data_IF_860507122782
#
_entry.id   IF_860507122782
#
_cell.length_a   1.000
_cell.length_b   1.000
_cell.length_c   1.000
_cell.angle_alpha   90.00
_cell.angle_beta   90.00
_cell.angle_gamma   90.00
#
_symmetry.space_group_name_H-M   'P 1'
#
loop_
_entity.id
_entity.type
_entity.pdbx_description
1 polymer ?
#
# COMPACT_ATOMS: atom_id res chain seq x y z
N UNK A 1 33.36 7.51 -6.00
CA UNK A 1 32.81 9.13 -5.99
C UNK A 1 30.77 8.63 -6.22
N UNK A 2 30.79 7.49 -7.11
CA UNK A 2 29.44 7.06 -7.58
C UNK A 2 28.83 6.49 -6.20
N UNK A 3 29.28 6.26 -4.92
CA UNK A 3 28.27 4.97 -4.15
C UNK A 3 27.61 6.26 -3.41
N UNK A 4 27.86 7.45 -3.19
CA UNK A 4 27.25 8.49 -2.24
C UNK A 4 25.85 9.19 -3.16
N UNK A 5 25.93 9.14 -4.35
CA UNK A 5 25.14 9.90 -5.24
C UNK A 5 23.93 8.83 -4.96
N UNK A 6 24.30 7.32 -5.07
CA UNK A 6 23.40 6.37 -5.23
C UNK A 6 22.67 6.10 -3.86
N UNK A 7 23.40 5.94 -3.30
CA UNK A 7 22.29 6.22 -1.89
C UNK A 7 21.75 7.51 -0.95
N UNK A 8 22.03 8.65 -1.44
CA UNK A 8 21.21 9.98 -1.49
C UNK A 8 20.37 10.07 -2.54
N UNK A 9 20.61 9.25 -3.49
CA UNK A 9 19.15 9.28 -4.93
C UNK A 9 18.63 8.03 -4.06
N UNK A 10 18.84 7.25 -3.87
CA UNK A 10 17.77 6.29 -3.00
C UNK A 10 16.83 6.45 -2.17
N UNK A 11 17.50 7.32 -0.81
CA UNK A 11 17.27 7.73 0.08
C UNK A 11 15.69 8.96 -0.37
N UNK A 12 16.07 9.63 -1.31
CA UNK A 12 15.35 10.35 -1.56
C UNK A 12 14.21 9.87 -2.60
N UNK A 13 14.39 9.12 -3.46
CA UNK A 13 13.23 8.25 -4.17
C UNK A 13 12.40 7.41 -3.06
N UNK A 14 12.91 6.86 -1.71
CA UNK A 14 12.01 6.42 -0.73
C UNK A 14 10.76 7.12 -0.12
N UNK A 15 12.19 8.44 0.29
CA UNK A 15 10.59 9.83 1.22
C UNK A 15 10.02 10.26 0.35
N UNK A 16 10.51 10.49 -1.31
CA UNK A 16 9.84 11.23 -1.93
C UNK A 16 8.43 10.19 -2.36
N UNK A 17 8.62 9.20 -2.34
CA UNK A 17 7.08 7.71 -2.87
C UNK A 17 6.51 7.77 -1.50
N UNK A 18 7.19 7.99 -0.55
CA UNK A 18 6.47 7.59 0.96
C UNK A 18 5.30 9.03 0.84
N UNK A 19 6.16 10.81 0.82
CA UNK A 19 5.25 11.42 0.79
C UNK A 19 4.23 11.66 -0.26
N UNK A 20 4.28 11.04 -1.33
CA UNK A 20 3.33 10.91 -2.85
C UNK A 20 2.22 10.21 -2.26
N UNK A 21 2.51 8.94 -2.10
CA UNK A 21 1.85 7.97 -1.42
C UNK A 21 1.09 8.13 -0.28
N UNK A 22 1.11 8.78 0.67
CA UNK A 22 0.45 9.44 1.52
C UNK A 22 -0.46 10.11 1.40
N UNK A 23 0.06 11.13 0.41
CA UNK A 23 -1.06 12.50 0.10
C UNK A 23 -1.90 12.05 -1.07
N UNK A 24 -1.63 11.14 -1.53
CA UNK A 24 -3.08 10.47 -2.59
C UNK A 24 -3.94 9.51 -1.98
N UNK A 25 -3.48 8.71 -1.03
CA UNK A 25 -4.53 7.92 -0.02
C UNK A 25 -4.98 8.88 0.54
N UNK A 26 -3.94 9.80 1.61
CA UNK A 26 -5.24 10.61 2.44
C UNK A 26 -6.24 11.81 1.45
N UNK A 27 -5.85 12.27 0.82
CA UNK A 27 -6.84 13.29 -0.44
C UNK A 27 -8.10 11.84 -0.55
N UNK A 28 -7.57 10.53 -1.25
CA UNK A 28 -8.80 9.67 -1.84
C UNK A 28 -9.55 9.63 -0.60
N UNK A 29 -8.81 9.23 0.49
CA UNK A 29 -10.02 9.25 1.88
C UNK A 29 -10.73 10.23 2.28
N UNK A 30 -10.53 11.22 1.80
CA UNK A 30 -11.24 12.46 2.18
C UNK A 30 -12.76 12.68 1.31
N UNK A 31 -12.10 11.97 -0.33
CA UNK A 31 -12.15 12.24 -1.07
C UNK A 31 -14.04 11.41 -1.19
N UNK A 32 -13.60 10.21 -0.66
CA UNK A 32 -14.71 9.20 -0.71
C UNK A 32 -15.42 9.47 0.53
N UNK A 33 -14.95 10.00 1.88
CA UNK A 33 -15.81 10.45 2.69
C UNK A 33 -16.72 11.65 1.98
N UNK A 34 -16.22 12.58 1.66
CA UNK A 34 -17.19 13.64 1.27
C UNK A 34 -18.32 13.05 0.40
N UNK A 35 -17.83 11.99 -0.58
CA UNK A 35 -18.70 11.31 -1.45
C UNK A 35 -19.42 10.30 -0.53
N UNK A 36 -19.15 9.84 0.39
CA UNK A 36 -20.36 8.98 1.15
C UNK A 36 -21.45 10.29 1.67
N UNK A 37 -21.18 11.20 1.89
CA UNK A 37 -21.97 12.13 2.32
C UNK A 37 -23.81 12.32 1.15
N UNK A 38 -23.58 11.71 0.17
CA UNK A 38 -24.33 11.70 -1.06
C UNK A 38 -25.37 10.15 -0.76
N UNK A 39 -24.46 9.39 0.11
CA UNK A 39 -25.07 7.88 0.27
C UNK A 39 -26.24 8.24 1.16
N UNK A 40 -27.43 6.97 0.78
CA UNK A 40 -28.62 6.81 2.19
C UNK A 40 -28.06 5.25 2.37
N UNK A 41 -28.40 5.73 3.54
CA UNK A 41 -28.08 3.81 4.75
C UNK A 41 -27.88 4.24 5.39
N UNK A 42 -26.97 3.28 6.64
CA UNK A 42 -26.39 2.71 7.53
C UNK A 42 -25.06 3.69 7.22
N UNK A 43 -24.22 4.06 8.64
CA UNK A 43 -23.20 4.77 8.96
C UNK A 43 -21.92 4.07 8.29
N UNK A 44 -21.86 2.29 8.19
CA UNK A 44 -21.44 1.50 8.02
C UNK A 44 -21.42 1.24 6.18
N UNK A 45 -22.48 1.35 5.83
CA UNK A 45 -22.55 1.23 4.61
C UNK A 45 -22.64 2.64 3.23
N UNK A 46 -22.42 3.33 4.36
CA UNK A 46 -22.28 5.14 3.93
C UNK A 46 -20.62 5.78 3.71
N UNK A 47 -19.83 5.07 5.15
CA UNK A 47 -18.41 5.00 5.50
C UNK A 47 -17.72 4.27 5.14
N UNK A 48 -18.17 2.97 5.12
CA UNK A 48 -17.36 2.20 4.81
C UNK A 48 -16.21 2.02 3.80
N UNK A 49 -15.86 2.45 2.88
CA UNK A 49 -15.28 2.96 2.04
C UNK A 49 -14.28 3.67 2.47
N UNK A 50 -14.78 4.77 3.20
CA UNK A 50 -13.81 5.71 3.45
C UNK A 50 -13.07 5.38 4.72
N UNK A 51 -13.55 3.99 5.61
CA UNK A 51 -12.52 3.79 6.80
C UNK A 51 -11.77 2.83 6.26
N UNK A 52 -12.38 2.07 4.85
CA UNK A 52 -11.12 0.84 4.29
C UNK A 52 -9.95 1.92 3.96
N UNK A 53 -10.29 2.85 3.27
CA UNK A 53 -8.87 3.83 3.09
C UNK A 53 -8.00 4.42 4.22
N UNK A 54 -8.53 4.73 4.83
CA UNK A 54 -8.33 4.96 6.45
C UNK A 54 -7.53 3.93 7.08
N UNK A 55 -7.88 2.93 7.07
CA UNK A 55 -7.49 1.28 7.56
C UNK A 55 -5.73 1.26 6.47
N UNK A 56 -6.65 1.08 5.24
CA UNK A 56 -5.27 1.06 4.13
C UNK A 56 -3.94 1.46 4.04
N UNK A 57 -4.32 2.99 4.05
CA UNK A 57 -3.31 3.91 3.94
C UNK A 57 -2.17 3.95 5.31
N UNK A 58 -2.19 3.90 6.35
CA UNK A 58 -0.95 3.29 7.38
C UNK A 58 -0.37 1.49 7.15
N UNK A 59 -1.28 0.82 6.81
CA UNK A 59 -0.78 -0.17 6.12
C UNK A 59 -0.36 -0.14 4.52
N UNK A 60 -0.08 0.63 3.83
CA UNK A 60 0.52 1.03 3.16
C UNK A 60 1.71 1.74 2.68
N UNK A 61 1.73 2.59 4.18
CA UNK A 61 3.04 3.77 4.05
C UNK A 61 3.69 2.57 5.18
N UNK A 62 3.34 1.62 5.66
CA UNK A 62 4.25 0.82 6.37
C UNK A 62 5.92 0.48 5.92
N UNK A 63 5.36 0.09 4.97
CA UNK A 63 6.90 -0.67 4.01
C UNK A 63 7.68 0.40 3.83
N UNK A 64 7.23 1.58 3.25
CA UNK A 64 7.98 2.60 2.62
C UNK A 64 8.40 3.59 3.78
N UNK A 65 7.49 3.65 5.30
CA UNK A 65 7.80 4.02 6.44
C UNK A 65 9.39 3.25 6.68
N UNK A 66 9.32 2.10 6.99
CA UNK A 66 10.41 0.90 6.95
C UNK A 66 11.87 1.18 6.23
N UNK A 67 11.41 1.57 5.05
CA UNK A 67 12.57 1.97 3.84
C UNK A 67 13.35 3.54 4.35
N UNK A 68 12.71 3.97 4.56
CA UNK A 68 12.60 5.81 4.88
C UNK A 68 13.56 5.35 6.48
N UNK A 69 13.41 4.83 6.88
CA UNK A 69 14.13 5.01 8.88
C UNK A 69 15.27 3.85 8.38
N UNK A 70 15.56 3.02 7.28
CA UNK A 70 16.85 2.03 7.16
C UNK A 70 17.46 3.34 6.43
N UNK A 71 17.29 4.39 5.70
CA UNK A 71 17.91 5.06 4.69
C UNK A 71 18.23 6.21 5.84
N UNK A 72 17.46 6.63 6.82
CA UNK A 72 18.03 7.90 7.67
C UNK A 72 18.74 7.17 8.90
N UNK A 73 19.53 6.03 8.22
CA UNK A 73 20.58 4.96 9.62
C UNK A 73 19.57 4.52 11.17
N UNK A 74 18.11 5.06 11.11
CA UNK A 74 17.50 5.21 12.69
C UNK A 74 17.44 3.71 12.87
N UNK A 75 16.66 3.70 11.97
CA UNK A 75 16.43 1.71 12.06
C UNK A 75 17.22 1.00 11.34
N UNK A 76 18.56 0.85 11.86
CA UNK A 76 19.48 -0.13 11.29
C UNK A 76 20.22 -1.37 12.16
N UNK A 77 19.99 -2.63 11.30
CA UNK A 77 20.40 -3.87 12.01
C UNK A 77 19.82 -4.91 11.40
N UNK A 78 19.87 -6.40 11.63
CA UNK A 78 20.04 -7.49 10.76
C UNK A 78 18.43 -7.30 11.01
N UNK A 79 17.30 -6.79 11.93
CA UNK A 79 15.84 -6.92 11.99
C UNK A 79 14.91 -6.20 10.70
N UNK A 80 15.96 -4.54 10.29
CA UNK A 80 15.09 -4.13 8.76
C UNK A 80 15.67 -4.90 7.83
N UNK A 81 16.31 -5.73 7.62
CA UNK A 81 16.29 -6.49 6.62
C UNK A 81 15.58 -7.33 5.96
N UNK A 82 15.15 -6.61 4.77
CA UNK A 82 14.28 -7.61 4.18
C UNK A 82 14.37 -9.25 3.99
N UNK A 83 15.68 -9.33 3.74
CA UNK A 83 16.03 -10.46 3.52
C UNK A 83 17.14 -11.10 4.68
N UNK A 84 17.32 -11.74 4.79
CA UNK A 84 18.45 -12.76 5.70
C UNK A 84 19.74 -12.35 4.78
N UNK A 85 20.70 -12.56 5.82
CA UNK A 85 22.46 -11.70 5.66
C UNK A 85 22.75 -13.15 4.38
N UNK A 86 22.96 -14.41 4.46
CA UNK A 86 23.56 -15.73 4.28
C UNK A 86 22.81 -16.26 2.83
N UNK A 87 21.50 -15.62 2.16
CA UNK A 87 21.26 -15.59 0.97
C UNK A 87 21.76 -14.96 0.11
N UNK A 88 22.69 -15.84 -1.14
CA UNK A 88 23.20 -15.53 -2.06
C UNK A 88 22.33 -14.25 -2.78
N UNK A 89 22.42 -13.67 -4.42
CA UNK A 89 21.45 -13.42 -5.10
C UNK A 89 20.36 -14.28 -5.39
N UNK A 90 19.08 -14.45 -4.89
CA UNK A 90 17.74 -14.67 -4.51
C UNK A 90 17.02 -14.70 -5.62
N UNK A 91 17.42 -15.43 -7.15
CA UNK A 91 16.47 -15.29 -8.36
C UNK A 91 15.39 -15.99 -7.76
N UNK A 92 14.02 -15.78 -8.74
CA UNK A 92 12.66 -17.08 -8.48
C UNK A 92 12.00 -17.23 -7.08
N UNK A 93 11.34 -18.01 -6.97
CA UNK A 93 10.91 -18.55 -5.93
C UNK A 93 11.73 -18.86 -4.61
N UNK A 94 12.79 -18.89 -5.11
CA UNK A 94 14.05 -18.89 -3.69
C UNK A 94 13.99 -17.81 -2.65
N UNK A 95 13.98 -16.29 -3.48
CA UNK A 95 13.50 -15.33 -2.45
C UNK A 95 12.81 -15.55 -1.99
N UNK A 96 11.38 -16.26 -1.54
CA UNK A 96 10.41 -16.01 -0.16
C UNK A 96 10.96 -16.87 0.49
N UNK A 97 11.61 -17.94 0.42
CA UNK A 97 12.05 -18.57 1.57
C UNK A 97 13.12 -18.05 2.08
N UNK A 98 13.81 -16.93 1.64
CA UNK A 98 15.02 -16.23 2.27
C UNK A 98 14.14 -14.71 2.89
N UNK A 99 12.97 -14.52 2.87
CA UNK A 99 12.49 -13.35 3.48
C UNK A 99 12.81 -13.52 4.88
N UNK A 100 12.95 -12.33 5.63
CA UNK A 100 13.02 -11.92 6.92
C UNK A 100 12.03 -11.92 7.56
N UNK A 101 11.54 -12.49 9.25
CA UNK A 101 9.88 -12.25 9.63
C UNK A 101 9.90 -11.09 8.96
N UNK A 102 10.58 -9.66 9.30
CA UNK A 102 10.08 -7.88 8.85
C UNK A 102 9.73 -8.08 7.34
N UNK A 103 10.22 -8.79 6.30
CA UNK A 103 9.84 -8.90 5.37
C UNK A 103 8.41 -9.41 5.16
N UNK A 104 8.13 -10.41 5.71
CA UNK A 104 6.64 -11.12 5.65
C UNK A 104 5.84 -10.25 6.40
N UNK A 105 6.38 -9.57 7.71
CA UNK A 105 5.19 -9.08 8.10
C UNK A 105 4.68 -7.39 7.45
N UNK A 106 5.74 -6.60 7.24
CA UNK A 106 5.68 -5.47 6.31
C UNK A 106 4.92 -5.57 4.81
N UNK A 107 6.05 -6.35 4.17
CA UNK A 107 5.53 -6.66 2.67
C UNK A 107 4.69 -7.46 2.55
N UNK A 108 4.52 -8.81 2.86
CA UNK A 108 3.31 -9.59 2.87
C UNK A 108 2.17 -9.44 3.51
N UNK A 109 2.10 -9.12 4.65
CA UNK A 109 0.69 -8.90 5.60
C UNK A 109 0.37 -7.15 5.02
N UNK A 110 1.57 -6.33 5.38
CA UNK A 110 0.84 -5.08 5.17
C UNK A 110 0.59 -4.40 3.88
N UNK A 111 1.80 -4.68 2.98
CA UNK A 111 1.56 -3.92 1.81
C UNK A 111 0.20 -5.07 1.00
N UNK A 112 0.24 -6.40 1.15
CA UNK A 112 -1.04 -6.52 -0.07
C UNK A 112 -2.39 -6.42 1.06
N UNK A 113 -2.17 -6.74 2.09
CA UNK A 113 -3.81 -6.53 3.04
C UNK A 113 -4.08 -4.76 2.71
N UNK A 114 -2.90 -4.16 2.44
CA UNK A 114 -3.24 -2.47 2.27
C UNK A 114 -4.01 -2.45 0.67
N UNK A 115 -3.15 -2.98 0.15
CA UNK A 115 -3.69 -3.07 -1.76
C UNK A 115 -5.05 -3.68 -1.63
N UNK A 116 -5.76 -4.79 -0.89
CA UNK A 116 -6.68 -5.58 -1.29
C UNK A 116 -7.95 -4.36 -0.24
N UNK A 117 -7.75 -3.50 0.72
CA UNK A 117 -8.35 -2.78 1.26
C UNK A 117 -8.74 -1.80 0.46
N UNK A 118 -7.76 -0.97 -0.27
CA UNK A 118 -7.44 -0.27 -1.07
C UNK A 118 -8.80 -0.61 -2.32
N UNK A 119 -8.46 -1.58 -2.90
CA UNK A 119 -8.96 -2.33 -4.29
C UNK A 119 -10.96 -2.21 -4.03
N UNK A 120 -11.02 -3.09 -2.94
CA UNK A 120 -12.50 -3.37 -2.43
C UNK A 120 -13.19 -1.50 -1.96
N UNK A 121 -12.12 -0.75 -1.18
CA UNK A 121 -12.79 0.34 -1.03
C UNK A 121 -13.56 1.08 -2.27
N UNK A 122 -12.32 1.50 -3.52
CA UNK A 122 -12.41 2.15 -4.39
C UNK A 122 -13.57 0.96 -5.30
N UNK A 123 -13.80 -0.12 -5.38
CA UNK A 123 -14.65 -1.02 -6.19
C UNK A 123 -16.22 -0.63 -6.00
N UNK A 124 -16.41 -0.49 -4.04
CA UNK A 124 -17.57 -0.03 -3.30
C UNK A 124 -17.90 0.92 -3.24
N UNK A 125 -16.71 1.92 -3.28
CA UNK A 125 -17.10 3.58 -3.81
C UNK A 125 -17.60 3.73 -4.83
N UNK A 126 -17.20 3.43 -5.81
CA UNK A 126 -17.88 3.75 -7.20
C UNK A 126 -19.40 2.90 -7.71
N UNK A 127 -19.59 2.02 -6.70
CA UNK A 127 -20.47 0.88 -7.36
C UNK A 127 -20.28 0.38 -8.74
N UNK A 128 -19.01 -0.18 -9.14
CA UNK A 128 -18.27 -0.55 -10.47
C UNK A 128 -18.86 -2.32 -10.64
N UNK A 129 -18.70 -2.97 -9.47
CA UNK A 129 -19.54 -3.87 -10.00
C UNK A 129 -21.01 -3.83 -10.67
N UNK A 130 -21.81 -3.34 -9.88
CA UNK A 130 -23.25 -3.22 -10.16
C UNK A 130 -23.25 -2.42 -12.20
N UNK A 131 -22.30 -1.54 -12.29
CA UNK A 131 -21.80 -1.22 -13.38
C UNK A 131 -21.55 -2.09 -14.66
N UNK A 132 -20.88 -2.40 -14.35
CA UNK A 132 -20.05 -3.72 -15.03
C UNK A 132 -21.37 -4.93 -15.49
N UNK A 133 -22.15 -5.47 -14.57
CA UNK A 133 -22.85 -5.70 -14.36
C UNK A 133 -24.14 -5.42 -15.52
N UNK A 134 -24.26 -4.03 -15.52
CA UNK A 134 -25.27 -3.45 -16.40
C UNK A 134 -24.63 -3.43 -17.86
N UNK A 135 -24.02 -2.90 -17.90
CA UNK A 135 -22.48 -3.20 -18.89
C UNK A 135 -22.68 -4.44 -20.54
N UNK A 136 -22.13 -5.22 -19.83
CA UNK A 136 -22.16 -6.90 -19.62
C UNK A 136 -23.51 -7.05 -19.91
N UNK A 137 -24.50 -7.27 -19.78
CA UNK A 137 -26.14 -7.43 -19.85
C UNK A 137 -26.41 -6.47 -21.45
N UNK A 138 -25.59 -5.14 -21.38
CA UNK A 138 -26.57 -4.77 -22.75
C UNK A 138 -25.50 -4.99 -23.66
N UNK A 139 -24.39 -6.15 -23.63
CA UNK A 139 -23.61 -6.31 -24.89
C UNK A 139 -24.01 -7.81 -25.15
N UNK A 140 -24.61 -8.69 -24.29
CA UNK A 140 -25.36 -9.66 -24.57
C UNK A 140 -26.40 -9.48 -25.29
N UNK A 141 -26.72 -8.49 -25.48
CA UNK A 141 -28.35 -8.27 -26.20
C UNK A 141 -28.29 -7.67 -27.91
#
# INVERSE_FOLDING_TARGET
MGITATAGAKAFSHTFSLALTLAILTNLAQYTAWKALGRSGTHWQRFGPAWLLVIATPLMCADLMRHCLQDSDIWTGPSSRMYRDHCGPVSGLHGFWCLSITGWLFSIVFTYSGFVLLVTAVLWSSNLIAKLRLAWTGLRS
#
